data_IF_990050622814
#
_entry.id   IF_990050622814
#
_cell.length_a   1.000
_cell.length_b   1.000
_cell.length_c   1.000
_cell.angle_alpha   90.00
_cell.angle_beta   90.00
_cell.angle_gamma   90.00
#
_symmetry.space_group_name_H-M   'P 1'
#
loop_
_entity.id
_entity.type
_entity.pdbx_description
1 polymer ?
#
# COMPACT_ATOMS: atom_id res chain seq x y z
N UNK A 1 -16.14 8.41 -28.94
CA UNK A 1 -15.43 9.39 -27.98
C UNK A 1 -13.96 8.43 -28.10
N UNK A 2 -13.06 9.11 -28.81
CA UNK A 2 -11.80 8.05 -28.09
C UNK A 2 -10.67 8.02 -26.81
N UNK A 3 -10.53 7.07 -26.06
CA UNK A 3 -9.75 6.82 -24.50
C UNK A 3 -9.01 8.05 -24.83
N UNK A 4 -9.02 8.34 -23.94
CA UNK A 4 -7.58 9.17 -23.76
C UNK A 4 -6.54 8.13 -23.44
N UNK A 5 -5.73 7.97 -23.81
CA UNK A 5 -4.39 6.92 -23.39
C UNK A 5 -3.52 7.84 -22.69
N UNK A 6 -4.01 7.84 -21.31
CA UNK A 6 -2.99 8.56 -20.07
C UNK A 6 -1.12 8.05 -20.22
N UNK A 7 -0.84 8.36 -21.39
CA UNK A 7 0.53 7.75 -21.26
C UNK A 7 1.76 8.32 -20.36
N UNK A 8 1.79 7.34 -19.23
CA UNK A 8 2.93 7.05 -18.15
C UNK A 8 4.20 7.28 -18.93
N UNK A 9 4.88 8.32 -18.95
CA UNK A 9 6.46 8.34 -19.04
C UNK A 9 6.94 7.51 -18.71
N UNK A 10 7.44 6.76 -19.66
CA UNK A 10 8.38 5.71 -19.30
C UNK A 10 10.04 6.09 -18.50
N UNK A 11 10.46 6.54 -18.14
CA UNK A 11 12.17 6.53 -17.91
C UNK A 11 12.66 5.33 -18.18
N UNK A 12 13.39 5.91 -19.04
CA UNK A 12 14.53 4.72 -19.99
C UNK A 12 14.97 4.25 -19.12
N UNK A 13 15.06 2.71 -19.13
CA UNK A 13 15.89 1.63 -17.98
C UNK A 13 17.17 1.77 -18.33
N UNK A 14 17.74 2.23 -17.14
CA UNK A 14 18.93 2.20 -16.79
C UNK A 14 19.17 0.95 -16.00
N UNK A 15 19.51 -0.52 -16.66
CA UNK A 15 19.47 -1.40 -16.17
C UNK A 15 21.43 -0.86 -15.30
N UNK A 16 21.29 -0.90 -14.41
CA UNK A 16 22.29 -0.85 -13.75
C UNK A 16 23.04 -2.15 -12.99
N UNK A 17 23.64 -2.76 -13.80
CA UNK A 17 24.14 -4.19 -13.44
C UNK A 17 24.71 -3.35 -12.23
N UNK A 18 24.19 -4.49 -10.78
CA UNK A 18 25.07 -4.40 -9.45
C UNK A 18 24.81 -3.70 -8.65
N UNK A 19 24.06 -2.60 -8.91
CA UNK A 19 23.87 -1.87 -7.45
C UNK A 19 22.63 -2.68 -6.94
N UNK A 20 22.73 -2.80 -5.41
CA UNK A 20 22.08 -3.01 -4.47
C UNK A 20 20.62 -2.07 -4.45
N UNK A 21 19.67 -2.48 -4.56
CA UNK A 21 18.59 -1.68 -4.34
C UNK A 21 18.97 -0.53 -2.89
N UNK A 22 19.06 0.89 -2.83
CA UNK A 22 19.50 1.80 -1.67
C UNK A 22 18.29 1.85 -0.50
N UNK A 23 17.59 0.90 -0.31
CA UNK A 23 16.45 1.33 0.58
C UNK A 23 16.30 2.48 1.47
N UNK A 24 17.74 2.51 2.01
CA UNK A 24 18.08 2.98 2.88
C UNK A 24 17.42 5.26 2.25
N UNK A 25 17.77 5.16 1.43
CA UNK A 25 16.96 6.18 0.43
C UNK A 25 16.30 6.65 0.76
N UNK A 26 15.02 5.79 0.51
CA UNK A 26 13.12 6.20 0.43
C UNK A 26 12.60 6.59 1.79
N UNK A 27 13.17 5.84 2.82
CA UNK A 27 12.94 5.99 4.20
C UNK A 27 13.61 7.59 4.55
N UNK A 28 14.69 8.06 4.63
CA UNK A 28 15.42 9.04 4.49
C UNK A 28 14.74 10.44 3.56
N UNK A 29 14.41 10.23 2.34
CA UNK A 29 13.36 11.79 1.60
C UNK A 29 11.88 11.25 1.99
N UNK A 30 11.31 10.31 2.39
CA UNK A 30 10.03 10.56 3.76
C UNK A 30 10.51 11.42 4.65
N UNK A 31 11.63 11.30 5.13
CA UNK A 31 11.60 11.67 6.66
C UNK A 31 11.81 13.41 6.42
N UNK A 32 12.85 13.91 5.57
CA UNK A 32 13.59 14.93 5.10
C UNK A 32 12.24 15.74 4.21
N UNK A 33 11.27 15.14 3.15
CA UNK A 33 10.15 16.08 3.00
C UNK A 33 8.99 16.23 3.66
N UNK A 34 9.03 15.52 4.75
CA UNK A 34 7.56 15.43 5.46
C UNK A 34 6.17 15.71 4.73
N UNK A 35 6.37 14.55 3.86
CA UNK A 35 4.85 15.03 3.00
C UNK A 35 3.70 15.00 3.42
N UNK A 36 2.96 15.84 3.32
CA UNK A 36 1.29 15.50 3.88
C UNK A 36 0.24 14.33 3.29
N UNK A 37 0.20 13.64 4.25
CA UNK A 37 -0.53 12.16 3.10
C UNK A 37 -2.21 12.32 3.81
N UNK A 38 -2.88 13.21 2.62
CA UNK A 38 -4.57 12.89 2.78
C UNK A 38 -4.85 10.90 2.89
N UNK A 39 -4.96 10.70 3.87
CA UNK A 39 -5.89 9.50 4.52
C UNK A 39 -7.29 9.51 4.67
N UNK A 40 -7.99 9.09 3.82
CA UNK A 40 -9.94 8.34 3.26
C UNK A 40 -9.48 7.06 4.53
N UNK A 41 -9.56 6.72 5.53
CA UNK A 41 -9.10 6.31 6.03
C UNK A 41 -10.57 5.13 6.83
N UNK A 42 -10.15 4.11 7.27
CA UNK A 42 -11.52 3.20 7.91
C UNK A 42 -11.39 3.86 9.65
N UNK A 43 -12.29 3.85 9.78
CA UNK A 43 -12.45 4.23 11.52
C UNK A 43 -11.97 3.40 12.72
N UNK A 44 -12.15 2.35 12.15
CA UNK A 44 -11.30 1.04 13.58
C UNK A 44 -9.93 1.51 13.23
N UNK A 45 -9.24 1.84 11.88
CA UNK A 45 -7.56 1.97 12.02
C UNK A 45 -7.30 3.39 11.75
N UNK A 46 -8.00 4.27 11.96
CA UNK A 46 -7.53 5.62 11.48
C UNK A 46 -6.39 6.22 12.49
N UNK A 47 -6.51 5.96 13.54
CA UNK A 47 -6.17 6.37 14.36
C UNK A 47 -4.11 5.62 14.72
N UNK A 48 -4.20 4.75 14.49
CA UNK A 48 -2.91 3.74 13.86
C UNK A 48 -2.28 4.02 13.04
N UNK A 49 -2.83 4.55 11.84
CA UNK A 49 -2.27 4.78 10.75
C UNK A 49 -2.22 6.66 10.69
N UNK A 50 -2.63 7.27 11.63
CA UNK A 50 -2.02 8.41 11.51
C UNK A 50 -0.82 8.40 12.74
N UNK A 51 -0.49 7.95 13.41
CA UNK A 51 0.42 7.18 14.03
C UNK A 51 1.66 7.04 13.48
N UNK A 52 1.18 6.04 12.77
CA UNK A 52 2.41 5.04 11.89
C UNK A 52 2.93 6.44 10.68
N UNK A 53 1.96 7.13 9.93
CA UNK A 53 2.88 8.09 9.29
C UNK A 53 3.39 9.07 9.50
N UNK A 54 2.90 9.57 11.15
CA UNK A 54 4.08 10.48 11.82
C UNK A 54 5.33 9.81 12.23
N UNK A 55 5.20 8.33 12.73
CA UNK A 55 6.28 7.68 13.16
C UNK A 55 7.34 7.38 11.80
N UNK A 56 6.87 7.19 10.35
CA UNK A 56 8.02 7.41 9.61
C UNK A 56 8.31 8.82 9.15
N UNK A 57 7.94 9.75 9.22
CA UNK A 57 8.18 10.99 8.90
C UNK A 57 7.29 11.66 8.39
N UNK A 58 5.83 11.28 7.83
CA UNK A 58 5.22 11.90 7.31
C UNK A 58 4.49 12.86 8.08
N UNK A 59 3.28 13.40 7.15
CA UNK A 59 2.27 14.19 8.15
C UNK A 59 0.86 13.90 7.49
N UNK A 60 -0.17 13.08 8.06
CA UNK A 60 -1.58 12.49 8.38
C UNK A 60 -2.48 13.97 8.15
N UNK A 61 -3.47 13.88 7.43
CA UNK A 61 -4.56 14.71 7.44
C UNK A 61 -5.93 13.74 7.11
N UNK A 62 -6.66 13.42 8.33
CA UNK A 62 -7.97 12.86 8.03
C UNK A 62 -9.09 13.37 7.45
N UNK A 63 -9.97 13.04 6.39
CA UNK A 63 -10.97 14.33 6.34
C UNK A 63 -11.65 13.26 5.10
N UNK A 64 -12.98 12.77 5.34
CA UNK A 64 -13.60 12.16 4.67
C UNK A 64 -14.94 12.55 4.50
N UNK A 65 -14.92 13.75 4.66
CA UNK A 65 -16.15 14.45 4.26
C UNK A 65 -16.44 15.46 2.69
N UNK A 66 -17.03 14.68 1.70
CA UNK A 66 -16.95 15.67 0.35
C UNK A 66 -16.54 16.36 -0.09
N UNK A 67 -17.16 17.62 0.97
CA UNK A 67 -17.05 19.44 0.88
C UNK A 67 -15.76 19.51 1.02
N UNK A 68 -15.28 18.79 1.96
CA UNK A 68 -14.00 19.01 2.99
C UNK A 68 -12.81 18.41 1.60
N UNK A 69 -12.90 17.35 1.31
CA UNK A 69 -12.09 16.24 1.06
C UNK A 69 -11.11 16.70 -0.57
N UNK A 70 -11.86 17.35 -1.54
CA UNK A 70 -11.09 18.15 -2.67
C UNK A 70 -9.69 19.28 -1.78
N UNK A 71 -10.25 19.76 -0.73
CA UNK A 71 -9.43 20.79 -0.36
C UNK A 71 -8.43 20.38 0.45
N UNK A 72 -8.52 19.52 0.71
CA UNK A 72 -7.42 18.36 1.74
C UNK A 72 -6.60 17.94 0.69
N UNK A 73 -6.88 17.52 -0.18
CA UNK A 73 -6.22 16.79 -1.22
C UNK A 73 -5.35 17.87 -1.92
N UNK A 74 -5.64 18.95 -2.29
CA UNK A 74 -4.94 20.17 -2.60
C UNK A 74 -3.57 20.46 -2.02
N UNK A 75 -4.00 19.91 -0.19
CA UNK A 75 -2.95 20.52 0.21
C UNK A 75 -1.70 19.16 0.47
N UNK A 76 -2.01 17.94 -0.16
CA UNK A 76 -1.58 16.50 -0.02
C UNK A 76 -0.12 16.53 -1.06
N UNK A 77 0.37 16.01 -0.93
CA UNK A 77 1.35 15.17 -1.57
C UNK A 77 0.97 13.97 -1.87
N UNK A 78 0.36 12.92 -1.03
CA UNK A 78 -0.55 11.76 -1.62
C UNK A 78 -1.74 11.50 -1.58
N UNK A 79 -2.40 10.83 -2.18
CA UNK A 79 -3.83 10.45 -1.36
C UNK A 79 -3.87 9.16 -1.32
N UNK A 80 -4.79 8.83 0.36
CA UNK A 80 -4.56 6.93 0.35
C UNK A 80 -6.03 6.59 0.99
N UNK A 81 -6.72 6.02 -0.11
CA UNK A 81 -7.75 5.54 -0.23
C UNK A 81 -8.22 3.66 0.54
N UNK A 82 -9.15 3.87 1.49
CA UNK A 82 -9.10 2.92 2.15
C UNK A 82 -10.54 2.29 1.94
N UNK A 83 -10.79 1.22 1.77
CA UNK A 83 -12.06 0.95 1.21
C UNK A 83 -13.04 -0.14 2.81
N UNK A 84 -12.19 -0.19 3.99
CA UNK A 84 -12.59 -0.13 5.15
C UNK A 84 -13.79 0.58 5.99
N UNK A 85 -14.99 -0.03 6.57
CA UNK A 85 -16.00 0.56 6.94
C UNK A 85 -16.35 1.45 5.87
N UNK A 86 -17.01 1.12 4.42
CA UNK A 86 -17.17 1.66 3.83
C UNK A 86 -18.88 2.49 3.44
N UNK A 87 -19.02 3.86 3.39
CA UNK A 87 -20.59 4.20 3.04
C UNK A 87 -20.66 5.38 2.32
N UNK A 88 -21.82 5.32 1.84
CA UNK A 88 -22.28 6.37 0.21
C UNK A 88 -21.37 7.92 0.36
N UNK A 89 -21.39 7.99 1.46
CA UNK A 89 -20.85 9.55 1.72
C UNK A 89 -19.22 9.46 1.51
N UNK A 90 -18.52 8.34 2.30
CA UNK A 90 -17.06 8.33 1.77
C UNK A 90 -16.91 7.96 0.37
N UNK A 91 -17.53 7.12 -0.10
CA UNK A 91 -17.03 6.91 -1.73
C UNK A 91 -17.57 8.24 -2.53
N UNK A 92 -18.40 8.82 -2.18
CA UNK A 92 -18.37 10.37 -2.87
C UNK A 92 -16.95 10.87 -2.09
N UNK A 93 -16.53 11.16 -1.01
CA UNK A 93 -15.11 12.14 -1.03
C UNK A 93 -14.11 11.13 -1.22
N UNK A 94 -13.89 9.95 -2.00
CA UNK A 94 -13.21 9.06 -2.11
C UNK A 94 -13.21 9.52 -3.71
N UNK A 95 -13.92 9.58 -4.42
CA UNK A 95 -14.23 9.96 -5.60
C UNK A 95 -13.64 11.50 -6.25
N UNK A 96 -14.27 12.55 -5.21
CA UNK A 96 -13.56 14.09 -5.46
C UNK A 96 -12.44 13.99 -5.29
N UNK A 97 -11.47 13.18 -3.99
CA UNK A 97 -10.72 13.40 -3.64
C UNK A 97 -9.63 12.75 -4.78
N UNK A 98 -9.99 12.06 -5.29
CA UNK A 98 -8.95 11.29 -5.93
C UNK A 98 -9.23 11.77 -7.79
N UNK A 99 -10.14 12.51 -8.30
CA UNK A 99 -10.49 13.39 -9.58
C UNK A 99 -9.39 14.51 -9.05
N UNK A 100 -9.56 15.19 -7.77
CA UNK A 100 -8.74 15.96 -7.51
C UNK A 100 -6.53 15.96 -7.88
N UNK A 101 -6.82 14.44 -6.83
CA UNK A 101 -5.36 13.92 -7.08
C UNK A 101 -5.06 14.09 -8.36
N UNK A 102 -5.47 13.12 -8.95
CA UNK A 102 -5.23 12.91 -10.42
C UNK A 102 -5.21 14.71 -11.14
N UNK A 103 -5.95 15.50 -11.19
CA UNK A 103 -5.45 16.59 -11.88
C UNK A 103 -4.17 17.64 -11.15
N UNK A 104 -3.70 16.90 -9.97
CA UNK A 104 -2.60 17.54 -9.27
C UNK A 104 -1.18 16.65 -9.73
N UNK A 105 -1.60 15.44 -10.28
CA UNK A 105 -0.36 14.70 -10.88
C UNK A 105 -0.11 13.93 -9.32
N UNK A 106 -0.92 13.92 -7.95
CA UNK A 106 -0.58 13.65 -7.04
C UNK A 106 -0.79 12.00 -6.86
N UNK A 107 0.69 11.30 -6.83
CA UNK A 107 -0.11 9.84 -6.41
C UNK A 107 -0.74 9.49 -5.08
N UNK A 108 -1.94 8.18 -5.67
CA UNK A 108 -3.14 7.47 -5.34
C UNK A 108 -3.00 6.28 -4.98
N UNK A 109 -3.19 5.74 -3.82
CA UNK A 109 -2.77 4.71 -3.56
C UNK A 109 -3.86 4.11 -2.97
N UNK A 110 -4.67 2.47 -3.73
CA UNK A 110 -5.59 2.29 -3.08
C UNK A 110 -5.76 0.75 -2.49
N UNK A 111 -6.35 1.14 -1.28
CA UNK A 111 -6.49 -0.27 -0.14
C UNK A 111 -8.16 -0.95 -0.33
N UNK A 112 -8.39 -1.84 -1.58
CA UNK A 112 -9.87 -2.39 -1.38
C UNK A 112 -10.26 -3.25 -0.23
N UNK A 113 -9.49 -2.96 1.09
CA UNK A 113 -10.16 -4.05 2.09
C UNK A 113 -11.30 -4.78 2.00
N UNK A 114 -11.59 -6.19 1.85
CA UNK A 114 -12.86 -6.60 1.84
C UNK A 114 -13.00 -6.92 0.28
N UNK A 115 -12.46 -6.78 -0.87
CA UNK A 115 -13.20 -6.44 -2.26
C UNK A 115 -13.30 -8.29 -2.04
N UNK A 116 -14.08 -8.45 -2.56
CA UNK A 116 -14.84 -10.06 -2.70
C UNK A 116 -16.28 -10.64 -1.50
N UNK A 117 -15.62 -9.78 -0.27
CA UNK A 117 -16.89 -9.73 0.46
C UNK A 117 -18.02 -9.53 0.68
N UNK A 118 -18.50 -8.72 -0.47
CA UNK A 118 -19.58 -8.02 -0.74
C UNK A 118 -19.68 -6.96 -1.72
N UNK A 119 -20.52 -6.62 -2.67
CA UNK A 119 -21.16 -6.45 -4.13
C UNK A 119 -20.22 -5.02 -4.05
N UNK A 120 -20.90 -4.25 -3.00
CA UNK A 120 -20.57 -2.96 -2.77
C UNK A 120 -19.02 -2.98 -2.23
N UNK A 121 -18.13 -3.37 -1.78
CA UNK A 121 -16.66 -3.41 -1.76
C UNK A 121 -15.97 -3.34 -2.58
N UNK A 122 -16.42 -4.77 -3.84
CA UNK A 122 -15.94 -4.88 -5.28
C UNK A 122 -16.02 -3.78 -6.11
N UNK A 123 -17.71 -3.51 -6.05
CA UNK A 123 -18.00 -2.83 -7.55
C UNK A 123 -17.17 -1.17 -6.92
N UNK A 124 -17.26 -0.90 -5.61
CA UNK A 124 -16.63 0.47 -5.69
C UNK A 124 -14.99 0.59 -5.79
N UNK A 125 -14.36 -0.98 -5.72
CA UNK A 125 -13.02 -0.95 -5.84
C UNK A 125 -13.17 -1.02 -7.28
N UNK A 126 -13.57 -1.65 -7.89
CA UNK A 126 -13.74 -1.69 -9.70
C UNK A 126 -14.01 -0.17 -10.25
N UNK A 127 -14.78 0.92 -9.42
CA UNK A 127 -14.95 1.59 -10.17
C UNK A 127 -14.37 2.67 -9.86
N UNK A 128 -13.56 2.90 -8.58
CA UNK A 128 -12.52 3.84 -8.09
C UNK A 128 -10.72 3.32 -8.92
N UNK A 129 -10.97 2.42 -9.31
CA UNK A 129 -9.75 1.57 -10.46
C UNK A 129 -10.05 2.39 -11.90
N UNK A 130 -11.21 2.10 -12.54
CA UNK A 130 -11.57 2.58 -13.54
C UNK A 130 -11.82 4.52 -13.74
N UNK A 131 -11.66 5.01 -12.77
CA UNK A 131 -12.49 6.49 -12.75
C UNK A 131 -11.45 6.97 -12.23
N UNK A 132 -10.29 6.70 -11.61
CA UNK A 132 -9.42 7.50 -11.07
C UNK A 132 -8.04 7.03 -11.51
N UNK A 133 -6.79 7.44 -11.28
CA UNK A 133 -5.38 7.29 -11.95
C UNK A 133 -4.65 6.80 -11.04
N UNK A 134 -4.89 5.72 -10.75
CA UNK A 134 -4.61 5.17 -9.27
C UNK A 134 -3.40 4.43 -9.67
N UNK A 135 -2.28 5.09 -8.64
CA UNK A 135 -1.02 4.78 -8.53
C UNK A 135 -0.82 3.53 -8.27
N UNK A 136 -1.13 2.87 -7.36
CA UNK A 136 -0.47 1.34 -6.30
C UNK A 136 -2.28 0.92 -5.84
N UNK A 137 -1.86 -0.30 -5.70
CA UNK A 137 -3.06 -1.08 -5.36
C UNK A 137 -2.48 -1.90 -4.39
N UNK A 138 -2.88 -2.12 -3.08
CA UNK A 138 -2.62 -2.28 -1.82
C UNK A 138 -3.81 -3.50 -1.73
N UNK A 139 -3.05 -4.94 -1.56
CA UNK A 139 -4.46 -5.84 -1.33
C UNK A 139 -3.74 -6.52 -0.55
N UNK A 140 -4.34 -8.42 -0.55
CA UNK A 140 -3.68 -9.58 -0.48
C UNK A 140 -4.35 -10.42 -1.79
N UNK A 141 -4.02 -11.60 -1.51
CA UNK A 141 -4.37 -11.68 -2.91
C UNK A 141 -5.80 -12.28 -3.47
N UNK A 142 -6.44 -12.82 -1.97
CA UNK A 142 -8.07 -12.71 -2.61
C UNK A 142 -8.91 -11.65 -2.68
N UNK A 143 -8.49 -10.50 -2.29
CA UNK A 143 -9.04 -9.36 -2.69
C UNK A 143 -8.78 -8.79 -4.20
N UNK A 144 -7.41 -9.27 -4.57
CA UNK A 144 -6.82 -9.04 -5.90
C UNK A 144 -7.67 -10.05 -7.00
N UNK A 145 -7.77 -11.27 -6.58
CA UNK A 145 -8.12 -11.78 -7.66
C UNK A 145 -10.09 -11.57 -8.27
N UNK A 146 -10.72 -11.63 -6.80
CA UNK A 146 -12.20 -10.77 -6.75
C UNK A 146 -12.29 -9.47 -7.52
N UNK A 147 -10.79 -8.79 -7.57
CA UNK A 147 -10.77 -7.66 -8.40
C UNK A 147 -10.87 -7.85 -9.95
N UNK A 148 -10.24 -8.65 -10.47
CA UNK A 148 -10.06 -9.32 -11.91
C UNK A 148 -10.97 -10.50 -12.01
N UNK A 149 -11.81 -11.32 -11.64
CA UNK A 149 -12.45 -11.80 -11.85
C UNK A 149 -13.90 -11.49 -12.22
N UNK A 150 -14.13 -10.91 -12.04
CA UNK A 150 -15.61 -10.39 -12.89
C UNK A 150 -16.69 -11.07 -12.29
N UNK A 151 -16.42 -11.71 -11.45
CA UNK A 151 -17.53 -12.45 -10.48
C UNK A 151 -17.16 -12.40 -8.91
N UNK A 152 -18.54 -12.22 -8.26
CA UNK A 152 -18.46 -12.26 -6.77
C UNK A 152 -18.16 -13.75 -6.02
N UNK A 153 -16.88 -13.64 -5.45
CA UNK A 153 -16.50 -15.05 -5.18
C UNK A 153 -17.08 -15.27 -3.33
N UNK A 154 -17.93 -15.89 -2.99
CA UNK A 154 -18.32 -15.38 -1.09
C UNK A 154 -17.05 -16.41 -0.83
N UNK A 155 -15.99 -17.17 -1.02
CA UNK A 155 -15.02 -17.67 0.18
C UNK A 155 -14.16 -16.57 0.50
N UNK A 156 -14.53 -16.50 1.83
CA UNK A 156 -13.47 -15.56 3.06
C UNK A 156 -12.22 -16.34 2.41
N UNK A 157 -10.94 -15.84 3.38
CA UNK A 157 -9.58 -15.44 3.46
C UNK A 157 -9.28 -17.02 4.17
N UNK A 158 -9.49 -17.87 4.60
CA UNK A 158 -9.31 -19.16 4.64
C UNK A 158 -9.28 -20.20 3.48
N UNK A 159 -9.96 -19.82 2.37
CA UNK A 159 -9.74 -19.87 0.74
C UNK A 159 -8.73 -20.53 0.32
N UNK A 160 -7.84 -19.24 0.36
CA UNK A 160 -6.29 -18.79 -0.08
C UNK A 160 -5.03 -19.45 0.59
N UNK A 161 -5.30 -19.98 1.48
CA UNK A 161 -3.67 -21.10 1.86
C UNK A 161 -3.77 -22.29 0.54
N UNK A 162 -4.90 -23.01 0.19
CA UNK A 162 -5.00 -23.86 -0.72
C UNK A 162 -4.54 -23.35 -2.15
N UNK A 163 -5.23 -22.35 -2.33
CA UNK A 163 -5.01 -22.05 -3.82
C UNK A 163 -3.51 -21.39 -4.19
N UNK A 164 -2.51 -21.00 -3.42
CA UNK A 164 -1.63 -20.39 -3.96
C UNK A 164 -0.55 -21.53 -4.58
N UNK A 165 -0.33 -21.11 -5.92
CA UNK A 165 0.48 -21.81 -6.39
C UNK A 165 1.84 -21.59 -6.64
N UNK A 166 2.76 -22.02 -6.97
CA UNK A 166 4.11 -22.23 -7.19
C UNK A 166 4.70 -20.30 -6.93
N UNK A 167 5.59 -19.93 -6.63
CA UNK A 167 6.21 -18.67 -6.28
C UNK A 167 6.36 -18.01 -7.86
N UNK A 168 6.56 -18.88 -8.77
CA UNK A 168 6.92 -18.28 -9.60
C UNK A 168 4.82 -18.40 -11.01
N UNK A 169 4.12 -19.00 -10.70
CA UNK A 169 2.50 -18.89 -10.90
C UNK A 169 2.41 -17.65 -10.14
N UNK A 170 2.75 -17.17 -8.80
CA UNK A 170 2.19 -15.88 -7.98
C UNK A 170 2.81 -14.63 -9.04
N UNK A 171 4.38 -14.57 -9.24
CA UNK A 171 4.81 -13.29 -9.88
C UNK A 171 4.14 -12.79 -11.11
N UNK A 172 3.65 -13.94 -11.64
CA UNK A 172 3.25 -14.16 -13.12
C UNK A 172 1.73 -13.60 -13.13
N UNK A 173 1.26 -14.15 -11.83
CA UNK A 173 -0.16 -13.42 -11.77
C UNK A 173 -0.44 -11.58 -11.13
N UNK A 174 0.77 -11.73 -10.34
CA UNK A 174 0.89 -9.70 -9.76
C UNK A 174 1.18 -9.17 -11.37
N UNK A 175 2.37 -9.77 -11.74
CA UNK A 175 3.29 -8.51 -12.99
C UNK A 175 1.91 -8.59 -14.67
N UNK A 176 1.05 -9.83 -14.10
CA UNK A 176 -0.19 -9.68 -15.13
C UNK A 176 -1.61 -9.08 -14.38
N UNK A 177 -1.69 -8.97 -13.19
CA UNK A 177 -2.52 -7.86 -12.37
C UNK A 177 -2.17 -6.52 -12.92
N UNK A 178 -0.83 -6.08 -12.45
CA UNK A 178 -0.40 -4.62 -12.71
C UNK A 178 -0.14 -4.48 -14.27
N UNK A 179 0.13 -5.00 -15.28
CA UNK A 179 -0.15 -4.87 -16.48
C UNK A 179 -1.90 -4.75 -16.71
N UNK A 180 -2.49 -5.58 -16.20
CA UNK A 180 -4.24 -5.43 -16.67
C UNK A 180 -4.85 -3.91 -16.03
N UNK A 181 -4.69 -3.69 -14.69
CA UNK A 181 -4.78 -2.49 -13.94
C UNK A 181 -4.37 -1.23 -14.56
N UNK A 182 -3.09 -1.24 -14.79
CA UNK A 182 -1.90 -0.03 -15.23
C UNK A 182 -1.71 0.68 -14.38
N UNK A 183 -1.38 -0.04 -12.90
CA UNK A 183 -1.12 0.33 -11.75
C UNK A 183 0.17 -0.45 -10.98
N UNK A 184 1.00 -0.21 -10.41
CA UNK A 184 1.69 -0.65 -9.33
C UNK A 184 0.71 -1.65 -8.40
N UNK A 185 0.52 -2.65 -8.09
CA UNK A 185 -0.03 -3.95 -7.34
C UNK A 185 1.25 -4.31 -5.99
N UNK A 186 0.84 -4.49 -4.99
CA UNK A 186 1.78 -4.48 -3.67
C UNK A 186 0.54 -5.88 -3.30
N UNK A 187 0.73 -6.91 -3.35
CA UNK A 187 0.35 -8.11 -2.61
C UNK A 187 1.03 -9.07 -1.43
N UNK A 188 -0.01 -8.63 -0.11
CA UNK A 188 1.04 -8.91 0.89
C UNK A 188 -0.27 -10.67 0.89
N UNK A 189 1.09 -11.02 2.17
CA UNK A 189 0.98 -12.93 2.16
C UNK A 189 2.28 -13.29 3.52
N UNK A 190 2.06 -14.51 2.71
CA UNK A 190 3.30 -15.42 3.49
C UNK A 190 4.63 -14.36 2.75
N UNK A 191 4.40 -13.53 1.83
CA UNK A 191 5.70 -13.26 0.65
C UNK A 191 5.00 -12.52 0.28
N UNK A 192 5.34 -10.96 0.74
CA UNK A 192 4.80 -9.96 -0.55
C UNK A 192 5.54 -9.92 -1.82
N UNK A 193 4.89 -9.48 -2.71
CA UNK A 193 5.07 -9.35 -4.12
C UNK A 193 4.73 -7.84 -4.78
N UNK A 194 5.63 -7.12 -5.43
CA UNK A 194 5.57 -6.12 -5.54
C UNK A 194 5.58 -5.69 -6.97
N UNK A 195 4.49 -5.23 -7.58
CA UNK A 195 5.40 -5.72 -9.16
C UNK A 195 4.98 -3.90 -9.67
N UNK A 196 5.45 -3.56 -10.88
CA UNK A 196 4.69 -2.47 -12.01
C UNK A 196 4.53 -3.43 -13.31
N UNK A 197 4.10 -4.72 -13.41
CA UNK A 197 3.89 -5.41 -14.54
C UNK A 197 5.47 -6.02 -15.46
N UNK A 198 6.73 -5.38 -15.20
CA UNK A 198 7.94 -5.25 -15.69
C UNK A 198 8.94 -6.46 -14.12
N UNK A 199 8.83 -5.72 -13.34
CA UNK A 199 9.42 -5.92 -12.45
C UNK A 199 8.55 -6.60 -11.15
N UNK A 200 9.30 -7.56 -10.31
CA UNK A 200 8.74 -8.24 -9.45
C UNK A 200 9.69 -7.89 -8.49
N UNK A 201 9.29 -7.77 -6.91
CA UNK A 201 10.07 -7.89 -5.93
C UNK A 201 9.32 -9.08 -4.92
N UNK A 202 9.64 -9.51 -4.75
CA UNK A 202 9.38 -10.58 -3.70
C UNK A 202 10.03 -10.49 -2.41
N UNK A 203 9.22 -10.29 -1.66
CA UNK A 203 9.71 -9.66 0.26
C UNK A 203 9.47 -10.90 0.87
N UNK A 204 10.30 -10.98 2.06
CA UNK A 204 10.41 -11.85 3.18
C UNK A 204 10.24 -11.27 4.19
N UNK A 205 10.09 -9.72 4.49
CA UNK A 205 10.01 -9.61 5.55
C UNK A 205 8.69 -9.52 6.16
N UNK A 206 8.43 -9.45 7.67
CA UNK A 206 7.40 -9.98 8.53
C UNK A 206 7.07 -11.41 9.10
N UNK A 207 6.30 -10.70 10.13
CA UNK A 207 5.82 -12.07 10.78
C UNK A 207 4.40 -12.29 10.85
N UNK A 208 4.07 -13.95 11.15
CA UNK A 208 2.66 -14.14 10.60
C UNK A 208 1.54 -13.78 12.02
N UNK A 209 2.00 -13.21 13.20
CA UNK A 209 2.20 -12.40 14.01
C UNK A 209 1.32 -11.06 13.53
N UNK A 210 1.89 -10.58 12.81
CA UNK A 210 1.37 -9.29 12.22
C UNK A 210 -0.13 -9.34 12.56
N UNK A 211 -0.34 -10.36 11.78
CA UNK A 211 -2.19 -10.45 11.21
C UNK A 211 -3.14 -10.66 12.21
N UNK A 212 -2.63 -11.05 13.75
CA UNK A 212 -3.36 -10.56 15.26
C UNK A 212 -3.59 -9.62 15.01
N UNK A 213 -2.66 -8.59 14.71
CA UNK A 213 -3.08 -7.15 14.92
C UNK A 213 -3.91 -6.32 13.51
N UNK A 214 -4.88 -5.97 14.18
CA UNK A 214 -5.86 -5.40 13.50
C UNK A 214 -5.20 -3.92 12.73
N UNK A 215 -5.52 -3.57 11.23
CA UNK A 215 -5.16 -2.76 10.97
C UNK A 215 -3.46 -2.49 10.18
N UNK A 216 -2.38 -3.56 10.44
CA UNK A 216 -1.11 -3.78 9.75
C UNK A 216 -1.81 -3.76 8.16
N UNK A 217 -1.97 -4.15 7.74
CA UNK A 217 -2.57 -3.93 6.33
C UNK A 217 -2.85 -2.26 5.63
N UNK A 218 -3.88 -1.72 6.75
CA UNK A 218 -4.12 -0.03 6.41
C UNK A 218 -2.97 0.74 7.16
N UNK A 219 -2.03 0.57 8.03
CA UNK A 219 -0.86 1.47 7.82
C UNK A 219 0.23 0.84 7.09
N UNK A 220 0.18 -0.23 6.98
CA UNK A 220 0.80 -0.66 5.27
C UNK A 220 0.59 0.35 4.10
N UNK A 221 -0.78 0.37 3.94
CA UNK A 221 -1.01 1.21 2.79
C UNK A 221 -0.76 2.21 2.70
N UNK A 222 -1.22 3.21 4.37
CA UNK A 222 -0.66 4.45 4.25
C UNK A 222 0.82 4.75 4.23
N UNK A 223 1.50 4.44 4.63
CA UNK A 223 2.74 4.02 4.83
C UNK A 223 3.68 3.96 3.07
N UNK A 224 2.70 3.24 2.29
CA UNK A 224 3.08 3.34 0.76
C UNK A 224 3.13 4.94 0.15
N UNK A 225 1.57 5.18 0.56
CA UNK A 225 1.58 6.71 -0.20
C UNK A 225 2.60 7.35 0.42
N UNK A 226 2.75 7.81 1.97
CA UNK A 226 3.96 8.44 2.18
C UNK A 226 5.84 8.33 1.14
N UNK A 227 5.96 6.87 0.94
CA UNK A 227 7.00 6.70 0.11
C UNK A 227 7.14 6.89 -1.09
N UNK A 228 5.75 6.95 -2.17
CA UNK A 228 5.35 7.07 -3.44
C UNK A 228 5.48 8.64 -2.88
N UNK A 229 5.18 9.52 -2.23
CA UNK A 229 5.28 10.70 -2.40
C UNK A 229 6.22 11.75 -2.43
N UNK A 230 7.25 10.55 -1.94
CA UNK A 230 8.58 11.17 -1.63
C UNK A 230 9.81 10.62 -2.76
N UNK A 231 9.07 9.71 -3.73
CA UNK A 231 9.67 9.44 -4.97
C UNK A 231 8.83 9.04 -5.81
N UNK A 232 8.20 9.67 -6.47
CA UNK A 232 6.99 9.51 -7.47
C UNK A 232 7.45 8.46 -9.07
N UNK A 233 8.86 9.34 -9.28
CA UNK A 233 9.82 8.78 -10.66
C UNK A 233 10.50 7.21 -10.57
N UNK A 234 10.86 6.58 -9.34
CA UNK A 234 10.83 5.47 -9.34
C UNK A 234 9.73 4.50 -7.59
N UNK A 235 8.47 4.93 -8.30
CA UNK A 235 7.39 4.50 -7.75
C UNK A 235 7.32 2.29 -7.60
N UNK A 236 7.71 2.03 -8.16
CA UNK A 236 8.19 0.36 -7.83
C UNK A 236 9.04 0.19 -6.50
N UNK A 237 10.23 0.77 -6.78
CA UNK A 237 11.22 0.81 -5.97
C UNK A 237 10.78 1.34 -4.53
N UNK A 238 9.85 2.30 -4.61
CA UNK A 238 9.72 3.35 -3.54
C UNK A 238 8.01 2.41 -2.79
N UNK A 239 7.58 1.50 -3.26
CA UNK A 239 6.66 0.98 -2.95
C UNK A 239 7.21 -0.45 -1.73
N UNK A 240 8.26 -1.07 -3.03
CA UNK A 240 8.67 -2.48 -2.09
C UNK A 240 9.61 -2.08 -0.57
N UNK A 241 10.65 -0.67 -1.05
CA UNK A 241 10.81 -0.42 0.10
C UNK A 241 10.38 0.14 1.50
N UNK A 242 8.85 0.72 0.96
CA UNK A 242 7.63 0.77 2.42
C UNK A 242 7.24 -0.65 2.70
N UNK A 243 6.86 -1.66 2.02
CA UNK A 243 6.74 -2.85 2.25
C UNK A 243 8.02 -4.04 3.00
N UNK A 244 9.21 -3.80 2.71
CA UNK A 244 10.42 -3.96 3.33
C UNK A 244 10.54 -3.51 4.76
N UNK A 245 10.41 -2.13 4.58
CA UNK A 245 9.84 -1.47 6.30
C UNK A 245 8.96 -1.76 7.18
N UNK A 246 7.72 -2.05 6.98
CA UNK A 246 6.56 -2.33 7.46
C UNK A 246 6.97 -3.40 7.97
N UNK A 247 7.81 -4.76 6.98
CA UNK A 247 7.67 -6.30 7.21
C UNK A 247 8.93 -6.26 8.62
N UNK A 248 9.85 -5.29 8.31
CA UNK A 248 11.19 -5.37 9.51
C UNK A 248 10.85 -4.98 10.83
N UNK A 249 9.72 -3.72 10.71
CA UNK A 249 9.21 -3.15 11.88
C UNK A 249 8.48 -4.29 12.62
N UNK A 250 7.76 -4.78 12.12
CA UNK A 250 6.87 -6.06 12.44
C UNK A 250 7.82 -7.22 13.23
N UNK A 251 9.12 -7.18 12.47
CA UNK A 251 10.38 -8.60 12.75
C UNK A 251 10.90 -7.47 14.66
N UNK A 252 11.09 -6.49 14.32
CA UNK A 252 12.06 -5.63 15.28
C UNK A 252 10.91 -5.62 16.45
N UNK A 253 9.38 -5.16 16.29
CA UNK A 253 9.01 -4.76 17.28
C UNK A 253 8.35 -6.73 17.66
N UNK A 254 8.58 -7.56 17.65
CA UNK A 254 8.05 -8.72 17.82
C UNK A 254 9.51 -9.55 18.76
N UNK A 255 10.85 -8.87 18.35
CA UNK A 255 12.22 -8.74 19.30
C UNK A 255 12.22 -8.20 20.29
N UNK A 256 11.20 -7.61 20.88
CA UNK A 256 11.01 -6.72 22.14
C UNK A 256 10.11 -7.30 23.09
N UNK A 257 9.19 -8.27 22.59
CA UNK A 257 7.81 -8.70 23.22
C UNK A 257 8.38 -9.67 24.22
N UNK A 258 7.49 -9.54 25.31
CA UNK A 258 7.71 -10.25 26.28
C UNK A 258 6.68 -11.62 26.69
N UNK A 259 6.80 -12.24 27.57
CA UNK A 259 5.83 -12.99 27.92
C UNK A 259 4.60 -12.64 27.78
N UNK A 260 4.49 -11.08 28.80
CA UNK A 260 3.62 -10.47 29.21
C UNK A 260 2.67 -9.89 28.30
N UNK A 261 3.51 -9.74 27.39
CA UNK A 261 3.27 -8.31 26.25
C UNK A 261 1.91 -9.34 25.18
N UNK A 262 0.36 -8.61 24.85
CA UNK A 262 0.28 -8.82 23.56
C UNK A 262 -0.36 -7.96 22.48
N UNK A 263 -1.51 -8.59 21.71
CA UNK A 263 -1.94 -7.93 20.62
C UNK A 263 -1.68 -6.14 20.91
N UNK A 264 -1.71 -5.69 21.85
CA UNK A 264 -1.99 -4.27 22.30
C UNK A 264 -0.58 -3.72 22.37
N UNK A 265 0.33 -4.40 22.52
CA UNK A 265 1.96 -4.20 23.15
C UNK A 265 2.53 -4.36 21.47
N UNK A 266 2.53 -5.51 20.61
CA UNK A 266 2.62 -5.67 19.78
C UNK A 266 2.32 -4.74 18.86
N UNK A 267 1.03 -4.27 18.82
CA UNK A 267 0.87 -2.78 17.75
C UNK A 267 1.17 -1.49 18.13
N UNK A 268 1.49 -1.67 19.48
CA UNK A 268 2.35 -0.37 19.67
C UNK A 268 3.72 -0.04 19.11
N UNK A 269 4.53 -1.44 19.60
CA UNK A 269 5.69 -1.75 19.06
C UNK A 269 6.22 -1.49 17.72
N UNK A 270 5.09 -1.89 16.83
CA UNK A 270 5.24 -1.90 15.33
C UNK A 270 5.59 -0.45 15.13
N UNK A 271 4.40 0.60 15.57
CA UNK A 271 4.68 1.69 15.30
C UNK A 271 5.81 2.53 16.16
N UNK A 272 6.37 2.41 17.12
CA UNK A 272 7.67 2.63 17.37
C UNK A 272 8.95 2.21 16.64
N UNK A 273 8.97 1.07 16.60
CA UNK A 273 10.00 0.44 15.15
C UNK A 273 9.74 1.35 14.43
N UNK A 274 8.57 1.82 13.67
CA UNK A 274 8.91 2.78 12.65
C UNK A 274 9.48 3.42 12.60
N UNK A 275 9.12 4.43 14.01
CA UNK A 275 9.97 5.94 14.16
C UNK A 275 11.24 5.52 14.55
N UNK A 276 11.93 4.43 15.01
CA UNK A 276 13.78 4.02 15.07
C UNK A 276 13.92 3.63 13.90
N UNK A 277 13.19 3.02 12.89
CA UNK A 277 14.00 2.18 12.19
C UNK A 277 14.90 3.88 11.18
N UNK A 278 15.93 3.45 10.92
CA UNK A 278 16.44 3.65 9.93
C UNK A 278 16.91 3.56 8.67
N UNK A 279 18.24 4.51 7.73
CA UNK A 279 17.97 3.76 6.45
C UNK A 279 19.33 2.46 6.37
N UNK A 280 20.12 2.66 7.55
CA UNK A 280 20.92 1.14 8.22
C UNK A 280 20.09 0.53 8.07
N UNK A 281 19.26 0.00 9.31
CA UNK A 281 18.75 -1.08 9.86
C UNK A 281 18.13 -1.38 8.68
N UNK A 282 17.58 -0.32 7.90
CA UNK A 282 16.39 -0.96 6.57
C UNK A 282 17.10 -1.94 5.69
N UNK A 283 18.26 -1.30 5.17
CA UNK A 283 19.45 -1.65 4.21
C UNK A 283 19.98 -2.97 4.33
N UNK A 284 20.20 -3.25 6.13
CA UNK A 284 20.46 -4.42 6.78
C UNK A 284 19.76 -5.27 6.80
N UNK A 285 18.38 -5.29 7.04
CA UNK A 285 17.50 -5.87 7.57
C UNK A 285 16.38 -6.21 6.44
N UNK A 286 16.25 -6.11 5.10
CA UNK A 286 15.09 -5.85 3.89
C UNK A 286 15.98 -7.09 3.43
N UNK A 287 14.92 -8.16 3.36
CA UNK A 287 15.05 -9.09 2.62
C UNK A 287 14.18 -9.39 1.58
N UNK A 288 14.37 -9.19 -0.05
CA UNK A 288 13.88 -9.33 -1.00
C UNK A 288 14.82 -10.18 -2.00
N UNK A 289 13.96 -10.22 -3.00
CA UNK A 289 14.62 -10.48 -4.57
C UNK A 289 13.64 -10.46 -5.77
N UNK A 290 14.73 -10.30 -6.84
CA UNK A 290 13.95 -9.70 -8.08
C UNK A 290 13.59 -10.99 -8.77
N UNK A 291 11.73 -11.32 -9.07
CA UNK A 291 11.79 -12.33 -9.39
C UNK A 291 10.67 -11.99 -10.86
#
# INVERSE_FOLDING_TARGET
MPQAVFSVRRPAAFLLEGTLLNLSEYLSRVRRQAPVIHAISNYVTANDVANLLLACGASPIMADDPEEAVYITRLSAALALNLGTLSRRRVSAMLAAGEEAGRLGRPILLDPVGAGASPMRTDTARMLLHRLPVTALRCNASELRALLSGTHTHRGVDADRQQAGSLSEQIVFVKGAARQLGCLVAVTGERDLVSDGETCFVIRNGRPEMSRVTGTGCQLSALCAAFLAADPDRSVYALAAAVCAMGLAGEIAWGHMTPHDGNAAYRSRIIDAVYHLDGETLKKGARYELG
#
